data_IF_183704035982
#
_entry.id   IF_183704035982
#
_cell.length_a   1.000
_cell.length_b   1.000
_cell.length_c   1.000
_cell.angle_alpha   90.00
_cell.angle_beta   90.00
_cell.angle_gamma   90.00
#
_symmetry.space_group_name_H-M   'P 1'
#
loop_
_entity.id
_entity.type
_entity.pdbx_description
1 polymer ?
#
# COMPACT_ATOMS: atom_id res chain seq x y z
N UNK A 1 0.31 17.01 -27.27
CA UNK A 1 -1.08 15.95 -26.93
C UNK A 1 -1.44 15.03 -25.38
N UNK A 2 -0.08 14.94 -24.83
CA UNK A 2 0.11 14.15 -23.53
C UNK A 2 -0.17 15.54 -22.68
N UNK A 3 0.10 16.75 -22.95
CA UNK A 3 0.20 17.45 -22.02
C UNK A 3 -1.13 18.50 -21.25
N UNK A 4 -2.31 17.80 -22.76
CA UNK A 4 -3.17 18.53 -22.18
C UNK A 4 -3.92 17.09 -21.34
N UNK A 5 -3.97 16.40 -20.97
CA UNK A 5 -4.15 15.04 -20.13
C UNK A 5 -3.47 15.16 -19.02
N UNK A 6 -2.18 15.42 -18.80
CA UNK A 6 -1.48 15.16 -17.62
C UNK A 6 -0.33 16.52 -17.40
N UNK A 7 -0.46 16.95 -16.46
CA UNK A 7 0.65 18.37 -15.55
C UNK A 7 1.96 17.20 -15.43
N UNK A 8 1.77 15.92 -15.32
CA UNK A 8 3.15 15.33 -14.84
C UNK A 8 3.53 14.14 -15.63
N UNK A 9 4.21 14.47 -16.79
CA UNK A 9 4.52 13.41 -17.85
C UNK A 9 6.46 13.25 -17.47
N UNK A 10 6.28 11.61 -17.50
CA UNK A 10 7.81 10.78 -17.35
C UNK A 10 7.80 9.78 -18.45
N UNK A 11 8.96 10.58 -19.22
CA UNK A 11 10.02 9.56 -20.13
C UNK A 11 10.69 8.20 -19.66
N UNK A 12 9.87 7.34 -20.08
CA UNK A 12 10.84 6.17 -19.15
C UNK A 12 11.14 4.78 -20.30
N UNK A 13 11.62 5.39 -20.94
CA UNK A 13 12.06 5.01 -22.21
C UNK A 13 11.66 3.70 -23.09
N UNK A 14 11.86 2.86 -22.91
CA UNK A 14 11.45 1.56 -24.23
C UNK A 14 9.44 1.52 -23.40
N UNK A 15 8.96 1.06 -24.52
CA UNK A 15 7.80 0.14 -24.66
C UNK A 15 7.38 -0.67 -23.38
N UNK A 16 6.21 -0.83 -22.73
CA UNK A 16 6.27 -1.77 -21.33
C UNK A 16 6.67 -1.34 -19.96
N UNK A 17 7.81 -0.04 -19.85
CA UNK A 17 8.23 0.36 -19.17
C UNK A 17 7.15 1.22 -17.81
N UNK A 18 6.50 2.25 -19.01
CA UNK A 18 5.43 2.74 -18.10
C UNK A 18 4.32 1.91 -17.07
N UNK A 19 4.40 0.71 -17.74
CA UNK A 19 3.26 -0.48 -17.06
C UNK A 19 4.52 -1.05 -15.65
N UNK A 20 5.44 -1.29 -16.20
CA UNK A 20 6.86 -1.57 -14.57
C UNK A 20 6.53 -0.85 -13.81
N UNK A 21 6.87 0.84 -14.24
CA UNK A 21 7.29 1.66 -12.86
C UNK A 21 5.70 1.68 -12.45
N UNK A 22 4.50 1.45 -12.85
CA UNK A 22 3.46 1.68 -12.49
C UNK A 22 3.04 0.56 -10.99
N UNK A 23 3.51 -0.76 -11.46
CA UNK A 23 3.70 -1.85 -10.39
C UNK A 23 4.85 -1.42 -9.77
N UNK A 24 5.92 -1.38 -9.54
CA UNK A 24 7.10 -0.54 -8.76
C UNK A 24 6.30 0.41 -8.05
N UNK A 25 5.52 1.33 -8.14
CA UNK A 25 4.89 2.34 -7.71
C UNK A 25 4.48 1.91 -6.79
N UNK A 26 2.81 0.75 -7.19
CA UNK A 26 2.27 0.03 -5.73
C UNK A 26 2.59 -0.69 -4.92
N UNK A 27 3.42 -1.63 -5.57
CA UNK A 27 4.59 -2.52 -4.21
C UNK A 27 5.16 -0.93 -3.70
N UNK A 28 5.66 -0.15 -3.74
CA UNK A 28 5.90 0.48 -2.46
C UNK A 28 4.59 1.30 -1.94
N UNK A 29 3.59 1.58 -2.35
CA UNK A 29 2.84 2.48 -1.75
C UNK A 29 1.68 0.69 -0.73
N UNK A 30 1.93 -0.14 -1.30
CA UNK A 30 1.72 -1.38 -0.53
C UNK A 30 1.90 -1.99 0.81
N UNK A 31 3.54 -1.82 0.61
CA UNK A 31 4.33 -2.30 1.61
C UNK A 31 4.39 -0.86 2.62
N UNK A 32 4.17 0.43 2.08
CA UNK A 32 4.08 1.58 3.21
C UNK A 32 2.83 1.54 3.98
N UNK A 33 2.04 0.51 3.22
CA UNK A 33 0.50 0.57 3.75
C UNK A 33 0.35 -0.58 4.60
N UNK A 34 0.78 -1.14 4.45
CA UNK A 34 0.64 -2.58 5.78
C UNK A 34 1.61 -2.28 6.68
N UNK A 35 2.70 -1.42 6.31
CA UNK A 35 3.85 -1.69 7.50
C UNK A 35 3.51 -0.21 8.46
N UNK A 36 2.71 0.38 7.62
CA UNK A 36 1.66 1.87 9.03
C UNK A 36 0.43 0.96 9.62
N UNK A 37 -0.12 -0.35 8.78
CA UNK A 37 -1.43 -0.77 9.49
C UNK A 37 -0.31 -1.71 11.23
N UNK A 38 0.51 -2.36 10.52
CA UNK A 38 1.55 -2.96 11.44
C UNK A 38 1.68 -2.36 13.05
N UNK A 39 2.38 -1.14 12.39
CA UNK A 39 2.70 -0.42 13.40
C UNK A 39 1.99 0.34 14.52
N UNK A 40 0.89 0.90 13.95
CA UNK A 40 -0.52 0.82 14.80
C UNK A 40 -1.06 0.45 15.20
N UNK A 41 -1.16 -0.78 15.26
CA UNK A 41 -1.60 -2.28 16.20
C UNK A 41 -0.56 -2.00 17.11
N UNK A 42 0.83 -1.82 17.08
CA UNK A 42 1.73 -2.41 17.75
C UNK A 42 1.92 -1.20 19.01
N UNK A 43 1.50 0.09 18.33
CA UNK A 43 1.43 1.24 19.15
C UNK A 43 0.55 1.26 19.99
N UNK A 44 -0.74 0.54 19.49
CA UNK A 44 -2.03 0.46 20.90
C UNK A 44 -1.85 -0.25 21.64
N UNK A 45 -0.69 -1.37 21.81
CA UNK A 45 -0.83 -2.39 22.69
C UNK A 45 0.20 -1.73 23.78
N UNK A 46 0.78 -0.56 23.46
CA UNK A 46 1.53 0.57 24.29
C UNK A 46 0.55 1.71 24.88
N UNK A 47 -0.62 1.60 24.31
CA UNK A 47 -1.31 2.57 24.53
C UNK A 47 -1.17 3.90 23.93
N UNK A 48 -0.37 3.94 22.96
CA UNK A 48 -0.15 5.35 22.55
C UNK A 48 -1.66 5.63 21.03
N UNK A 49 -2.34 6.08 20.35
CA UNK A 49 -3.06 6.52 19.57
C UNK A 49 -2.74 6.33 18.43
N UNK A 50 -3.70 6.32 17.82
CA UNK A 50 -3.74 6.04 15.87
C UNK A 50 -3.52 7.30 15.44
N UNK A 51 -4.34 8.62 16.17
CA UNK A 51 -3.78 9.71 15.87
C UNK A 51 -2.52 10.23 16.17
N UNK A 52 -2.00 10.36 17.45
CA UNK A 52 -0.52 10.52 17.42
C UNK A 52 0.70 10.04 16.73
N UNK A 53 -0.03 8.41 16.43
CA UNK A 53 1.47 7.92 15.81
C UNK A 53 1.36 8.56 14.46
N UNK A 54 -0.05 8.56 13.61
CA UNK A 54 0.02 9.54 12.60
C UNK A 54 0.60 10.97 12.16
N UNK A 55 0.21 12.05 14.05
CA UNK A 55 0.37 12.93 13.74
C UNK A 55 2.64 13.05 13.72
N UNK A 56 3.27 12.05 14.14
CA UNK A 56 4.35 12.03 14.44
C UNK A 56 5.04 11.48 13.15
N UNK A 57 4.48 10.75 12.64
CA UNK A 57 4.93 10.18 11.21
C UNK A 57 5.00 11.26 10.08
N UNK A 58 4.13 12.36 10.35
CA UNK A 58 3.36 13.60 9.49
C UNK A 58 5.11 14.43 9.53
N UNK A 59 5.35 14.89 10.79
CA UNK A 59 6.28 15.77 11.18
C UNK A 59 7.42 15.15 11.11
N UNK A 60 7.74 13.94 10.84
CA UNK A 60 9.16 13.21 10.69
C UNK A 60 9.35 12.46 9.40
N UNK A 61 10.80 11.67 9.36
CA UNK A 61 10.83 11.05 7.68
C UNK A 61 10.33 9.93 7.75
N UNK A 62 9.23 9.42 8.25
CA UNK A 62 8.24 8.57 8.02
C UNK A 62 7.31 9.28 7.64
N UNK A 63 7.18 10.31 7.33
CA UNK A 63 6.03 11.00 6.28
C UNK A 63 5.93 10.26 5.00
N UNK A 64 4.22 10.20 4.53
CA UNK A 64 4.23 9.26 3.37
C UNK A 64 2.81 9.92 2.94
N UNK A 65 2.27 9.68 1.39
CA UNK A 65 1.08 10.13 1.38
C UNK A 65 -0.08 9.18 2.08
N UNK A 66 0.75 7.87 2.15
CA UNK A 66 -0.70 6.99 3.19
C UNK A 66 -0.71 7.49 4.61
N UNK A 67 0.63 7.84 5.36
CA UNK A 67 0.11 8.82 6.19
C UNK A 67 -0.28 10.06 6.55
N UNK A 68 0.05 10.68 5.46
CA UNK A 68 -0.64 12.05 5.35
C UNK A 68 -1.91 12.18 5.10
N UNK A 69 -2.58 11.42 3.85
CA UNK A 69 -4.10 11.36 3.19
C UNK A 69 -4.80 10.03 3.37
N UNK A 70 -4.13 8.91 3.02
CA UNK A 70 -4.68 7.71 3.74
C UNK A 70 -5.07 7.31 5.20
N UNK A 71 -4.20 7.38 5.88
CA UNK A 71 -4.94 7.24 7.60
C UNK A 71 -5.69 8.14 7.97
N UNK A 72 -5.79 9.94 7.76
CA UNK A 72 -6.67 10.47 8.19
C UNK A 72 -8.01 10.49 7.43
N UNK A 73 -8.12 10.64 6.08
CA UNK A 73 -9.25 10.77 5.35
C UNK A 73 -9.69 9.07 4.84
N UNK A 74 -9.38 7.84 5.14
CA UNK A 74 -9.82 6.77 5.45
C UNK A 74 -10.07 6.10 6.08
N UNK A 75 -9.29 5.70 7.49
CA UNK A 75 -8.82 5.03 7.99
C UNK A 75 -9.22 5.59 9.40
N UNK A 76 -8.96 6.61 10.09
CA UNK A 76 -9.43 7.70 11.29
C UNK A 76 -10.57 8.24 11.42
N UNK A 77 -10.94 8.58 10.15
CA UNK A 77 -12.05 8.91 10.22
C UNK A 77 -13.80 7.87 10.31
N UNK A 78 -13.21 6.62 10.54
CA UNK A 78 -13.65 5.87 10.24
C UNK A 78 -14.61 5.37 9.13
N UNK A 79 -14.21 5.82 7.41
CA UNK A 79 -15.32 5.72 6.67
C UNK A 79 -15.19 3.96 5.90
N UNK A 80 -13.68 3.97 5.89
CA UNK A 80 -13.03 2.66 5.43
C UNK A 80 -12.85 2.53 3.90
N UNK A 81 -12.97 3.70 3.16
CA UNK A 81 -13.53 4.06 1.76
C UNK A 81 -12.15 4.59 0.64
N UNK A 82 -11.07 3.68 0.69
CA UNK A 82 -10.05 3.95 0.01
C UNK A 82 -10.33 3.86 -1.35
N UNK A 83 -11.12 3.17 -2.33
CA UNK A 83 -12.02 3.35 -3.41
C UNK A 83 -11.01 2.39 -4.46
N UNK A 84 -10.80 1.22 -3.84
CA UNK A 84 -9.73 0.00 -4.07
C UNK A 84 -10.15 -0.93 -3.31
N UNK A 85 -10.08 -2.48 -3.63
CA UNK A 85 -10.39 -3.70 -3.46
C UNK A 85 -9.15 -4.07 -2.89
N UNK A 86 -9.48 -5.17 -1.94
CA UNK A 86 -8.59 -5.66 -1.48
C UNK A 86 -7.91 -6.51 -3.05
N UNK A 87 -8.68 -7.30 -3.61
CA UNK A 87 -8.78 -7.85 -4.80
C UNK A 87 -7.49 -7.05 -5.61
N UNK A 88 -7.63 -5.87 -6.05
CA UNK A 88 -6.72 -4.61 -6.29
C UNK A 88 -5.45 -4.69 -5.68
N UNK A 89 -5.00 -5.28 -4.59
CA UNK A 89 -3.83 -5.18 -4.01
C UNK A 89 -3.34 -6.30 -4.01
N UNK A 90 -3.91 -7.70 -4.30
CA UNK A 90 -3.56 -8.57 -4.23
C UNK A 90 -2.52 -9.46 -5.49
N UNK A 91 -3.82 -8.35 -6.68
CA UNK A 91 -3.11 -8.92 -8.18
C UNK A 91 -2.24 -7.66 -8.33
N UNK A 92 -1.97 -6.89 -7.94
CA UNK A 92 -0.64 -5.83 -8.69
C UNK A 92 0.69 -6.32 -7.88
N UNK A 93 0.16 -6.68 -6.47
CA UNK A 93 1.82 -7.79 -5.71
C UNK A 93 2.17 -8.83 -6.66
N UNK A 94 1.00 -9.79 -6.91
CA UNK A 94 1.38 -10.85 -7.61
C UNK A 94 2.09 -10.57 -8.67
N UNK A 95 1.33 -9.17 -9.93
CA UNK A 95 1.61 -9.68 -11.05
C UNK A 95 3.49 -8.86 -11.27
N UNK A 96 3.61 -8.21 -9.74
CA UNK A 96 5.10 -8.09 -9.56
C UNK A 96 5.69 -8.97 -9.63
N UNK A 97 5.42 -9.92 -8.56
CA UNK A 97 6.26 -11.28 -8.35
C UNK A 97 6.78 -12.19 -9.74
N UNK A 98 5.43 -11.61 -10.56
CA UNK A 98 5.70 -12.81 -11.97
C UNK A 98 6.71 -11.76 -12.51
N UNK A 99 6.87 -10.70 -12.40
CA UNK A 99 7.58 -9.75 -13.71
C UNK A 99 8.75 -9.87 -13.29
N UNK A 100 9.20 -9.91 -11.59
CA UNK A 100 10.34 -9.94 -11.01
C UNK A 100 11.04 -11.25 -11.10
N UNK A 101 10.21 -12.35 -11.68
CA UNK A 101 10.77 -13.98 -11.47
C UNK A 101 12.23 -13.87 -12.32
N UNK A 102 12.45 -12.70 -13.19
CA UNK A 102 13.76 -13.23 -14.44
C UNK A 102 14.60 -11.63 -13.38
N UNK A 103 14.36 -11.02 -12.80
CA UNK A 103 15.11 -10.00 -12.26
C UNK A 103 16.32 -10.40 -11.17
N UNK A 104 17.60 -9.90 -11.10
CA UNK A 104 18.57 -10.80 -10.83
C UNK A 104 18.17 -9.92 -9.20
N UNK A 105 17.80 -8.57 -8.95
CA UNK A 105 17.52 -8.28 -7.76
C UNK A 105 16.61 -9.27 -7.00
N UNK A 106 17.26 -9.31 -5.51
CA UNK A 106 16.16 -9.96 -4.34
C UNK A 106 15.31 -9.08 -4.06
N UNK A 107 13.95 -9.84 -3.70
CA UNK A 107 12.45 -8.83 -3.72
C UNK A 107 11.68 -9.42 -2.12
N UNK A 108 12.71 -9.17 -1.65
CA UNK A 108 12.72 -9.32 -0.10
C UNK A 108 11.22 -8.97 0.30
N UNK A 109 11.09 -7.60 0.16
CA UNK A 109 9.79 -6.71 0.46
C UNK A 109 8.63 -7.22 0.01
N UNK A 110 8.72 -6.89 -1.41
CA UNK A 110 7.82 -7.68 -2.55
C UNK A 110 6.88 -9.06 -2.04
N UNK A 111 7.87 -9.90 -1.91
CA UNK A 111 8.08 -11.73 -1.66
C UNK A 111 7.04 -11.38 -0.28
N UNK A 112 7.36 -10.58 0.63
CA UNK A 112 6.96 -10.39 2.15
C UNK A 112 5.04 -9.86 2.22
N UNK A 113 5.34 -8.61 1.41
CA UNK A 113 3.81 -7.70 1.00
C UNK A 113 3.18 -8.97 0.64
N UNK A 114 3.26 -9.14 -0.05
CA UNK A 114 2.40 -10.83 -1.19
C UNK A 114 2.14 -11.81 -0.11
N UNK A 115 3.25 -12.07 0.63
CA UNK A 115 2.77 -13.45 1.45
C UNK A 115 1.56 -12.97 2.82
N UNK A 116 1.84 -11.28 3.20
CA UNK A 116 0.99 -11.09 3.90
C UNK A 116 -0.69 -11.02 3.61
N UNK A 117 -0.75 -10.34 2.33
CA UNK A 117 -2.00 -10.81 1.54
C UNK A 117 -2.37 -11.59 1.46
N UNK A 118 -1.77 -12.57 1.17
CA UNK A 118 -1.75 -13.99 0.58
C UNK A 118 -2.76 -14.71 1.67
N UNK A 119 -2.82 -14.29 3.01
CA UNK A 119 -3.30 -14.64 4.32
C UNK A 119 -5.02 -14.44 4.59
N UNK A 120 -5.35 -13.25 3.84
CA UNK A 120 -6.53 -12.50 3.90
C UNK A 120 -7.39 -13.52 3.10
N UNK A 121 -8.56 -14.07 4.03
CA UNK A 121 -9.77 -14.69 3.44
C UNK A 121 -10.32 -14.08 1.93
N UNK A 122 -10.86 -14.76 1.05
CA UNK A 122 -10.77 -14.31 -0.46
C UNK A 122 -12.38 -14.59 -0.13
N UNK A 123 -13.26 -14.50 0.52
CA UNK A 123 -14.23 -13.53 1.18
C UNK A 123 -14.26 -12.13 0.88
N UNK A 124 -13.46 -11.72 1.45
CA UNK A 124 -12.88 -10.39 1.53
C UNK A 124 -12.12 -9.75 0.88
N UNK A 125 -12.27 -10.64 -0.79
CA UNK A 125 -11.82 -9.97 -1.20
C UNK A 125 -12.19 -8.53 -2.29
N UNK A 126 -13.32 -8.49 -2.39
CA UNK A 126 -13.95 -7.09 -2.44
C UNK A 126 -14.44 -6.02 -1.61
N UNK A 127 -14.00 -6.28 -0.23
CA UNK A 127 -13.85 -5.30 0.71
C UNK A 127 -12.79 -4.06 0.22
N UNK A 128 -13.03 -2.86 0.77
CA UNK A 128 -11.65 -2.11 0.28
C UNK A 128 -10.84 -1.70 1.19
N UNK A 129 -9.52 -1.90 0.73
CA UNK A 129 -8.32 -2.28 0.99
C UNK A 129 -8.03 -1.99 2.65
N UNK A 130 -8.61 -0.48 2.77
CA UNK A 130 -8.69 -0.20 4.09
C UNK A 130 -8.85 -0.93 5.13
N UNK A 131 -10.30 -1.84 5.15
CA UNK A 131 -10.36 -2.82 6.00
C UNK A 131 -9.75 -3.72 6.52
N UNK A 132 -8.21 -3.83 5.69
CA UNK A 132 -6.78 -4.91 6.25
C UNK A 132 -6.80 -4.29 7.53
N UNK A 133 -6.49 -2.93 8.22
CA UNK A 133 -6.19 -2.11 9.31
C UNK A 133 -6.91 -2.59 10.34
N UNK A 134 -8.11 -3.12 10.15
CA UNK A 134 -9.44 -3.46 11.19
C UNK A 134 -8.63 -5.39 11.58
N UNK A 135 -8.31 -5.47 10.75
CA UNK A 135 -8.18 -7.04 10.66
C UNK A 135 -6.96 -7.95 11.16
N UNK A 136 -5.60 -6.48 11.19
CA UNK A 136 -4.30 -7.09 11.39
C UNK A 136 -4.20 -8.15 12.37
N UNK A 137 -4.87 -7.95 13.27
CA UNK A 137 -4.38 -9.06 13.70
C UNK A 137 -5.05 -10.65 13.85
N UNK A 138 -5.57 -10.54 12.45
CA UNK A 138 -6.07 -11.97 12.08
C UNK A 138 -5.27 -12.50 10.77
N UNK A 139 -4.72 -11.64 10.38
CA UNK A 139 -3.09 -11.82 9.32
C UNK A 139 -2.09 -12.59 9.81
#
# INVERSE_FOLDING_TARGET
ILESFSKNIFYLGKSGNGHLMKLLHNSVCHSIFLINCEILNIAKSYGITDTDVINVFNKSNAKSYISESRFPNNILNGKFNGKSSITNLKKDLKMMNLILKNSKSKKKYTELSNKILSKIDDKLNMEDFTNIYKMWDKI
#
